data_IF_297866454320
#
_entry.id   IF_297866454320
#
_cell.length_a   1.000
_cell.length_b   1.000
_cell.length_c   1.000
_cell.angle_alpha   90.00
_cell.angle_beta   90.00
_cell.angle_gamma   90.00
#
_symmetry.space_group_name_H-M   'P 1'
#
loop_
_entity.id
_entity.type
_entity.pdbx_description
1 polymer ?
#
# COMPACT_ATOMS: atom_id res chain seq x y z
N UNK A 1 -0.85 -10.58 -18.35
CA UNK A 1 -2.46 -9.69 -18.90
C UNK A 1 -3.86 -10.27 -18.68
N UNK A 2 -4.64 -10.52 -17.44
CA UNK A 2 -6.20 -10.86 -17.89
C UNK A 2 -6.53 -9.78 -18.98
N UNK A 3 -7.38 -10.93 -19.51
CA UNK A 3 -8.09 -10.36 -21.37
C UNK A 3 -8.90 -9.22 -21.44
N UNK A 4 -9.38 -8.35 -21.84
CA UNK A 4 -10.15 -7.22 -22.13
C UNK A 4 -11.50 -7.58 -21.81
N UNK A 5 -11.94 -8.64 -22.72
CA UNK A 5 -12.90 -9.08 -22.09
C UNK A 5 -13.21 -10.73 -21.54
N UNK A 6 -14.24 -11.14 -20.28
CA UNK A 6 -14.15 -12.27 -19.85
C UNK A 6 -14.35 -12.80 -18.15
N UNK A 7 -14.25 -13.98 -17.79
CA UNK A 7 -14.39 -14.18 -16.16
C UNK A 7 -13.11 -13.09 -15.73
N UNK A 8 -13.91 -12.52 -14.23
CA UNK A 8 -12.83 -11.49 -13.88
C UNK A 8 -11.27 -13.01 -13.24
N UNK A 9 -10.08 -12.29 -13.62
CA UNK A 9 -8.72 -13.00 -13.99
C UNK A 9 -8.44 -13.07 -12.60
N UNK A 10 -8.25 -13.81 -11.89
CA UNK A 10 -7.48 -13.86 -10.49
C UNK A 10 -5.87 -14.00 -10.87
N UNK A 11 -5.07 -12.96 -9.97
CA UNK A 11 -3.57 -12.57 -9.97
C UNK A 11 -3.49 -13.00 -8.80
N UNK A 12 -2.51 -14.45 -8.64
CA UNK A 12 -1.40 -14.36 -7.49
C UNK A 12 -0.25 -13.86 -7.27
N UNK A 13 -0.11 -12.74 -6.79
CA UNK A 13 1.42 -12.55 -6.16
C UNK A 13 2.24 -12.86 -5.02
N UNK A 14 3.07 -13.81 -4.78
CA UNK A 14 3.95 -13.93 -3.82
C UNK A 14 4.99 -12.64 -3.35
N UNK A 15 4.63 -12.00 -2.07
CA UNK A 15 5.43 -11.11 -1.50
C UNK A 15 6.28 -11.61 -0.81
N UNK A 16 7.82 -11.39 -0.54
CA UNK A 16 8.97 -11.56 0.50
C UNK A 16 9.11 -10.25 0.90
N UNK A 17 9.53 -9.74 2.14
CA UNK A 17 10.29 -8.46 2.44
C UNK A 17 11.37 -7.89 1.76
N UNK A 18 11.74 -8.35 0.68
CA UNK A 18 13.17 -7.46 -0.25
C UNK A 18 11.65 -6.57 -1.44
N UNK A 19 10.67 -7.43 -1.48
CA UNK A 19 9.50 -6.06 -2.23
C UNK A 19 8.92 -5.37 -1.24
N UNK A 20 9.72 -4.51 -0.25
CA UNK A 20 9.03 -3.84 0.44
C UNK A 20 8.73 -2.47 -0.23
N UNK A 21 9.40 -2.25 -1.33
CA UNK A 21 9.49 -1.01 -1.85
C UNK A 21 8.88 -0.86 -2.72
N UNK A 22 7.75 -2.18 -3.17
CA UNK A 22 6.07 -2.06 -4.49
C UNK A 22 5.12 -2.43 -2.80
N UNK A 23 5.17 -2.16 -2.15
CA UNK A 23 3.86 -2.62 -0.86
C UNK A 23 2.91 -1.38 -1.00
N UNK A 24 3.61 -0.25 -0.85
CA UNK A 24 2.65 1.13 -1.34
C UNK A 24 1.49 1.13 -2.39
N UNK A 25 2.58 1.18 -3.22
CA UNK A 25 1.71 1.18 -4.79
C UNK A 25 0.96 -0.69 -5.11
N UNK A 26 1.58 -1.04 -4.22
CA UNK A 26 0.42 -2.50 -4.69
C UNK A 26 -0.97 -2.33 -3.95
N UNK A 27 -0.65 -2.00 -2.50
CA UNK A 27 -2.12 -1.58 -1.28
C UNK A 27 -2.87 -0.33 -2.67
N UNK A 28 -2.49 0.06 -2.72
CA UNK A 28 -3.14 1.62 -3.85
C UNK A 28 -3.59 1.03 -4.70
N UNK A 29 -3.09 0.17 -5.91
CA UNK A 29 -3.77 -0.62 -7.24
C UNK A 29 -5.04 -1.31 -6.65
N UNK A 30 -4.75 -2.59 -5.04
CA UNK A 30 -5.70 -3.18 -4.92
C UNK A 30 -7.08 -2.58 -4.25
N UNK A 31 -6.79 -1.24 -3.75
CA UNK A 31 -7.99 -0.41 -3.39
C UNK A 31 -8.98 0.39 -4.54
N UNK A 32 -8.34 0.54 -5.33
CA UNK A 32 -8.41 1.84 -6.55
C UNK A 32 -9.20 0.30 -7.67
N UNK A 33 -8.96 -0.99 -7.17
CA UNK A 33 -9.64 -2.21 -8.13
C UNK A 33 -11.07 -2.50 -7.01
N UNK A 34 -11.84 -1.99 -7.96
CA UNK A 34 -13.63 -1.81 -7.10
C UNK A 34 -14.04 -3.70 -7.00
N UNK A 35 -12.85 -4.41 -7.93
CA UNK A 35 -13.24 -6.05 -8.15
C UNK A 35 -11.93 -6.97 -6.89
N UNK A 36 -11.24 -5.79 -6.71
CA UNK A 36 -9.93 -6.64 -5.51
C UNK A 36 -10.68 -5.94 -3.90
N UNK A 37 -10.16 -7.12 -2.99
CA UNK A 37 -10.05 -6.66 -1.74
C UNK A 37 -8.57 -6.46 -1.20
N UNK A 38 -8.19 -5.56 -0.59
CA UNK A 38 -6.61 -5.14 0.01
C UNK A 38 -6.78 -6.17 1.58
N UNK A 39 -5.93 -7.07 1.30
CA UNK A 39 -5.68 -8.15 2.53
C UNK A 39 -4.97 -7.24 3.35
N UNK A 40 -5.35 -7.53 4.65
CA UNK A 40 -5.51 -7.10 6.24
C UNK A 40 -4.02 -7.08 6.56
N UNK A 41 -3.00 -8.08 6.17
CA UNK A 41 -1.59 -8.33 6.12
C UNK A 41 -0.64 -7.21 5.56
N UNK A 42 -1.16 -6.81 3.97
CA UNK A 42 -0.69 -5.88 3.79
C UNK A 42 -1.33 -4.54 3.87
N UNK A 43 -2.30 -4.48 4.00
CA UNK A 43 -2.54 -3.05 4.28
C UNK A 43 -2.30 -1.95 5.61
N UNK A 44 -2.06 -3.16 6.96
CA UNK A 44 -1.61 -3.06 8.42
C UNK A 44 -0.06 -2.71 8.15
N UNK A 45 0.78 -3.21 7.03
CA UNK A 45 2.26 -3.33 7.11
C UNK A 45 2.99 -2.00 6.91
N UNK A 46 3.95 -2.11 7.46
CA UNK A 46 4.94 -0.84 7.84
C UNK A 46 5.10 0.15 6.74
N UNK A 47 5.66 -0.97 5.68
CA UNK A 47 6.53 -0.41 4.45
C UNK A 47 4.92 0.21 3.40
N UNK A 48 3.97 -0.62 3.93
CA UNK A 48 2.70 -0.19 2.76
C UNK A 48 1.66 1.30 3.39
N UNK A 49 2.47 1.56 4.44
CA UNK A 49 2.05 3.00 4.78
C UNK A 49 2.52 4.17 3.96
N UNK A 50 3.29 4.05 3.83
CA UNK A 50 4.38 5.94 2.99
C UNK A 50 4.61 5.18 1.40
N UNK A 51 4.30 6.09 0.58
CA UNK A 51 5.07 5.63 -0.76
C UNK A 51 6.82 6.11 -0.24
N UNK A 52 7.33 4.98 -1.30
CA UNK A 52 8.90 4.86 -1.10
C UNK A 52 9.28 6.27 -1.68
N UNK A 53 10.32 6.55 -1.19
CA UNK A 53 11.22 7.90 -1.78
C UNK A 53 10.53 9.15 -1.48
N UNK A 54 9.08 9.05 -0.47
CA UNK A 54 8.63 10.51 -0.25
C UNK A 54 9.95 10.90 0.87
N UNK A 55 10.59 11.98 0.58
CA UNK A 55 11.00 12.89 1.99
C UNK A 55 10.10 13.28 2.77
N UNK A 56 9.25 12.15 3.71
CA UNK A 56 9.01 13.15 4.88
C UNK A 56 9.78 14.26 5.97
N UNK A 57 9.69 15.53 5.46
CA UNK A 57 10.22 16.12 6.43
C UNK A 57 9.24 15.73 7.92
N UNK A 58 10.61 15.59 8.72
CA UNK A 58 10.19 15.45 10.14
C UNK A 58 9.54 16.72 10.52
N UNK A 59 8.40 17.06 10.62
CA UNK A 59 7.52 17.51 11.47
C UNK A 59 8.52 18.25 12.79
N UNK A 60 9.35 19.04 12.69
CA UNK A 60 9.73 19.74 14.01
C UNK A 60 8.64 20.34 14.47
N UNK A 61 8.57 20.23 16.01
CA UNK A 61 7.74 20.73 17.28
C UNK A 61 7.04 21.70 17.58
N UNK A 62 5.76 21.50 17.82
CA UNK A 62 5.55 22.58 19.24
C UNK A 62 4.76 21.74 19.81
N UNK A 63 4.93 21.35 21.15
CA UNK A 63 4.91 22.05 22.43
C UNK A 63 3.82 22.20 23.41
N UNK A 64 4.09 22.06 24.77
CA UNK A 64 3.13 21.65 26.19
C UNK A 64 1.62 22.72 25.89
N UNK A 65 0.82 21.86 26.20
CA UNK A 65 -0.02 23.16 26.20
C UNK A 65 -0.87 22.84 27.74
N UNK A 66 -0.50 22.88 28.77
CA UNK A 66 -1.04 23.11 30.05
C UNK A 66 -1.77 24.68 30.15
N UNK A 67 -3.03 24.34 30.60
CA UNK A 67 -4.09 25.08 31.12
C UNK A 67 -5.24 24.19 32.05
#
# INVERSE_FOLDING_TARGET
MSGRAGKQGKSITFLTPDDSAVFYDLKQCLLESPLSSCPAELSNHPDAQQKPGTFTAKKRQEETLFK
#
